data_IF_404978140327
#
_entry.id   IF_404978140327
#
_cell.length_a   1.000
_cell.length_b   1.000
_cell.length_c   1.000
_cell.angle_alpha   90.00
_cell.angle_beta   90.00
_cell.angle_gamma   90.00
#
_symmetry.space_group_name_H-M   'P 1'
#
loop_
_entity.id
_entity.type
_entity.pdbx_description
1 polymer ?
#
# COMPACT_ATOMS: atom_id res chain seq x y z
N UNK A 1 4.73 11.10 -12.03
CA UNK A 1 5.28 11.36 -11.19
C UNK A 1 7.04 11.80 -11.27
N UNK A 2 7.88 12.43 -11.02
CA UNK A 2 9.51 12.42 -10.73
C UNK A 2 9.36 12.82 -9.41
N UNK A 3 11.03 13.24 -8.66
CA UNK A 3 11.27 13.01 -8.11
C UNK A 3 11.19 14.74 -7.52
N UNK A 4 10.99 15.69 -8.24
CA UNK A 4 10.73 17.19 -7.85
C UNK A 4 9.62 17.31 -7.52
N UNK A 5 8.70 16.18 -7.92
CA UNK A 5 7.29 16.47 -7.74
C UNK A 5 7.11 15.63 -6.36
N UNK A 6 7.80 14.89 -6.12
CA UNK A 6 7.71 14.21 -4.95
C UNK A 6 8.11 14.87 -3.88
N UNK A 7 8.95 15.63 -3.75
CA UNK A 7 9.78 16.66 -2.77
C UNK A 7 8.51 17.40 -2.45
N UNK A 8 8.85 18.19 -3.17
CA UNK A 8 7.59 19.23 -3.29
C UNK A 8 6.26 18.95 -2.85
N UNK A 9 5.70 17.73 -3.23
CA UNK A 9 4.38 17.25 -2.31
C UNK A 9 4.57 17.22 -1.04
N UNK A 10 5.61 16.26 -0.58
CA UNK A 10 5.81 15.78 1.03
C UNK A 10 6.62 17.08 1.71
N UNK A 11 7.10 18.19 1.04
CA UNK A 11 6.83 19.39 1.96
C UNK A 11 6.01 19.96 2.15
N UNK A 12 4.71 20.11 1.19
CA UNK A 12 3.90 20.73 1.20
C UNK A 12 2.50 20.03 2.46
N UNK A 13 2.89 18.54 2.19
CA UNK A 13 2.37 17.91 3.55
C UNK A 13 3.09 18.02 4.88
N UNK A 14 4.20 18.05 4.91
CA UNK A 14 4.83 17.88 5.87
C UNK A 14 4.44 19.80 6.61
N UNK A 15 4.57 20.80 5.69
CA UNK A 15 4.13 22.03 6.47
C UNK A 15 2.50 22.41 6.43
N UNK A 16 1.92 21.53 6.14
CA UNK A 16 0.76 21.04 6.36
C UNK A 16 0.42 20.65 7.63
N UNK A 17 1.25 19.51 8.07
CA UNK A 17 0.98 18.57 9.31
C UNK A 17 1.46 19.48 10.53
N UNK A 18 2.78 20.05 10.12
CA UNK A 18 2.91 21.33 11.07
C UNK A 18 2.58 21.96 11.58
N UNK A 19 1.73 22.78 11.20
CA UNK A 19 0.28 23.69 11.23
C UNK A 19 -0.29 23.15 11.75
N UNK A 20 -1.18 21.58 11.48
CA UNK A 20 -1.95 20.74 12.42
C UNK A 20 -2.29 20.58 13.68
N UNK A 21 -0.68 19.77 14.18
CA UNK A 21 -0.70 18.55 14.87
C UNK A 21 0.42 19.40 16.16
N UNK A 22 0.51 19.36 16.59
CA UNK A 22 1.44 20.09 17.78
C UNK A 22 2.85 18.94 18.16
N UNK A 23 2.08 17.50 18.25
CA UNK A 23 2.62 16.65 18.43
C UNK A 23 3.38 15.66 17.43
N UNK A 24 3.55 16.40 15.96
CA UNK A 24 3.87 15.70 14.85
C UNK A 24 5.39 14.91 14.93
N UNK A 25 5.92 15.48 15.85
CA UNK A 25 7.53 15.19 15.61
C UNK A 25 7.36 14.06 16.79
N UNK A 26 6.75 13.76 17.31
CA UNK A 26 6.31 12.28 18.59
C UNK A 26 6.01 11.53 17.96
N UNK A 27 4.75 11.86 16.94
CA UNK A 27 3.58 10.21 16.58
C UNK A 27 4.30 10.33 15.20
N UNK A 28 4.69 11.24 14.35
CA UNK A 28 5.12 10.98 13.36
C UNK A 28 4.45 10.25 12.31
N UNK A 29 5.29 10.02 10.93
CA UNK A 29 3.99 9.36 9.39
C UNK A 29 4.52 8.21 9.40
N UNK A 30 3.71 7.40 8.79
CA UNK A 30 4.20 6.01 8.38
C UNK A 30 4.37 6.17 6.70
N UNK A 31 5.18 5.61 6.25
CA UNK A 31 4.92 5.45 4.15
C UNK A 31 5.00 4.09 4.05
N UNK A 32 4.56 3.67 2.51
CA UNK A 32 4.55 2.82 2.18
C UNK A 32 4.22 2.64 0.93
N UNK A 33 4.75 1.41 -0.06
CA UNK A 33 5.20 2.16 -1.61
C UNK A 33 4.57 0.28 -1.97
N UNK A 34 4.07 -0.04 -3.52
CA UNK A 34 3.71 -1.10 -4.32
C UNK A 34 4.90 -1.72 -5.05
N UNK A 35 4.55 -2.57 -6.08
CA UNK A 35 5.83 -3.05 -7.03
C UNK A 35 6.08 -1.83 -7.78
N UNK A 36 5.25 -0.73 -8.15
CA UNK A 36 5.66 -0.19 -9.50
C UNK A 36 7.04 0.52 -9.56
N UNK A 37 7.06 0.61 -10.80
CA UNK A 37 8.66 1.73 -11.22
C UNK A 37 8.56 2.90 -10.44
N UNK A 38 9.23 2.99 -9.66
CA UNK A 38 9.98 3.76 -8.82
C UNK A 38 9.68 4.20 -7.65
N UNK A 39 8.53 3.08 -6.74
CA UNK A 39 7.79 3.52 -6.03
C UNK A 39 8.23 3.19 -4.75
N UNK A 40 9.54 2.23 -4.74
CA UNK A 40 10.19 2.46 -3.41
C UNK A 40 10.82 4.00 -3.52
N UNK A 41 11.48 4.75 -4.60
CA UNK A 41 12.41 5.48 -4.50
C UNK A 41 11.44 6.56 -4.13
N UNK A 42 10.11 6.95 -4.91
CA UNK A 42 9.56 7.86 -4.36
C UNK A 42 9.45 8.35 -3.05
N UNK A 43 8.77 6.58 -1.89
CA UNK A 43 8.49 6.35 -0.93
C UNK A 43 9.77 6.98 0.12
N UNK A 44 11.23 6.85 -0.43
CA UNK A 44 12.20 7.14 0.20
C UNK A 44 12.74 8.63 0.45
N UNK A 45 12.39 9.35 -0.77
CA UNK A 45 12.08 10.93 -0.90
C UNK A 45 11.24 11.41 0.02
N UNK A 46 10.20 10.85 0.14
CA UNK A 46 9.07 11.63 0.93
C UNK A 46 9.72 10.92 2.36
N UNK A 47 10.32 10.47 2.75
CA UNK A 47 10.79 9.87 3.67
C UNK A 47 11.63 10.63 4.94
N UNK A 48 12.61 10.79 3.64
CA UNK A 48 13.92 11.77 3.63
C UNK A 48 13.67 13.32 4.13
N UNK A 49 12.36 14.12 3.24
CA UNK A 49 11.60 15.22 3.47
C UNK A 49 11.51 14.87 5.06
N UNK A 50 10.23 14.36 5.30
CA UNK A 50 10.26 14.20 7.18
C UNK A 50 11.43 14.36 8.18
N UNK A 51 12.41 13.55 7.59
CA UNK A 51 13.55 13.17 8.59
C UNK A 51 14.10 14.08 8.45
N UNK A 52 14.61 15.00 7.39
CA UNK A 52 15.12 15.89 7.37
C UNK A 52 14.73 17.13 8.39
N UNK A 53 13.58 17.36 8.11
CA UNK A 53 12.85 17.90 9.63
C UNK A 53 12.74 17.94 10.73
N UNK A 54 13.44 16.24 11.42
CA UNK A 54 12.90 15.98 12.60
C UNK A 54 11.95 15.32 12.80
N UNK A 55 11.16 14.95 12.20
CA UNK A 55 10.13 14.17 12.48
C UNK A 55 10.59 12.71 12.37
N UNK A 56 9.65 11.46 12.63
CA UNK A 56 9.75 10.49 13.04
C UNK A 56 8.90 9.82 11.92
N UNK A 57 9.23 8.99 11.07
CA UNK A 57 9.14 8.23 9.87
C UNK A 57 9.12 6.78 9.87
N UNK A 58 8.35 6.38 9.99
CA UNK A 58 8.52 4.24 9.88
C UNK A 58 8.25 4.26 8.68
N UNK A 59 8.90 3.92 7.57
CA UNK A 59 8.91 3.50 6.21
C UNK A 59 9.08 1.64 6.28
N UNK A 60 8.18 0.98 5.29
CA UNK A 60 7.88 -0.17 5.04
C UNK A 60 9.04 -0.56 4.10
N UNK A 61 10.14 -1.54 4.86
CA UNK A 61 11.15 -2.30 4.28
C UNK A 61 10.67 -2.49 2.76
N UNK A 62 10.09 -3.32 2.40
CA UNK A 62 9.45 -3.66 1.21
C UNK A 62 8.03 -3.69 1.10
N UNK A 63 7.82 -3.70 -0.40
CA UNK A 63 6.30 -3.81 -0.86
C UNK A 63 5.04 -3.92 -0.07
N UNK A 64 4.31 -3.50 0.19
CA UNK A 64 3.22 -3.37 1.42
C UNK A 64 1.81 -3.25 0.23
N UNK A 65 0.93 -3.81 0.71
CA UNK A 65 -0.52 -3.73 0.49
C UNK A 65 -0.82 -2.42 0.73
N UNK A 66 -1.64 -1.57 0.33
CA UNK A 66 -2.38 -0.38 0.33
C UNK A 66 -3.01 -0.15 1.69
N UNK A 67 -3.89 -1.23 2.30
CA UNK A 67 -4.64 -1.63 3.50
C UNK A 67 -3.58 -1.33 4.64
N UNK A 68 -2.45 -1.63 4.33
CA UNK A 68 -1.13 -1.40 5.45
C UNK A 68 -1.14 -0.57 6.04
N UNK A 69 -0.99 0.59 5.28
CA UNK A 69 -0.69 2.32 5.70
C UNK A 69 -1.19 2.70 6.47
N UNK A 70 -2.93 2.79 6.45
CA UNK A 70 -3.80 3.19 7.09
C UNK A 70 -4.21 2.61 8.40
N UNK A 71 -3.62 1.24 8.43
CA UNK A 71 -3.87 0.21 9.70
C UNK A 71 -2.51 0.68 10.45
N UNK A 72 -1.36 0.82 9.79
CA UNK A 72 -0.36 1.19 10.53
C UNK A 72 -0.62 2.66 11.04
N UNK A 73 -1.35 3.64 10.76
CA UNK A 73 -1.80 5.15 11.14
C UNK A 73 -2.40 4.86 12.29
N UNK A 74 -3.17 4.31 12.28
CA UNK A 74 -4.25 3.87 13.28
C UNK A 74 -3.76 3.27 14.52
N UNK A 75 -2.66 2.39 14.20
CA UNK A 75 -2.31 1.02 15.22
C UNK A 75 -0.77 1.53 15.90
N UNK A 76 0.08 2.14 15.56
CA UNK A 76 1.22 3.07 15.70
C UNK A 76 0.96 4.25 16.41
N UNK A 77 -0.54 4.79 15.95
CA UNK A 77 -0.30 6.16 16.59
C UNK A 77 0.00 7.72 15.45
N UNK A 78 0.33 7.35 14.30
CA UNK A 78 0.31 8.37 13.95
C UNK A 78 -0.16 9.38 13.09
N UNK A 79 0.34 10.54 13.05
CA UNK A 79 -0.64 11.67 12.50
C UNK A 79 -1.09 11.43 10.97
N UNK A 80 -0.16 10.94 9.98
CA UNK A 80 -0.48 10.48 8.40
C UNK A 80 0.35 9.34 8.10
N UNK A 81 -0.50 8.95 6.85
CA UNK A 81 0.47 7.75 6.02
C UNK A 81 0.23 8.17 4.55
N UNK A 82 1.37 7.86 4.10
CA UNK A 82 1.58 8.07 2.49
C UNK A 82 1.49 6.54 1.86
N UNK A 83 1.05 6.28 0.89
CA UNK A 83 1.15 5.19 0.25
C UNK A 83 1.37 5.62 -0.99
N UNK A 84 2.70 5.00 -1.70
CA UNK A 84 3.11 5.36 -3.03
C UNK A 84 3.04 4.38 -3.92
N UNK A 85 1.76 4.35 -4.89
CA UNK A 85 1.07 3.73 -5.80
C UNK A 85 0.00 4.12 -6.97
N UNK A 86 -0.33 4.29 -7.98
CA UNK A 86 -0.88 4.17 -8.73
C UNK A 86 -2.38 3.53 -8.94
N UNK A 87 -2.65 2.34 -7.81
CA UNK A 87 -3.42 1.54 -7.70
C UNK A 87 -3.57 0.36 -9.10
N UNK A 88 -4.90 0.61 -9.83
CA UNK A 88 -5.07 0.28 -11.36
C UNK A 88 -5.00 0.50 -12.38
N UNK A 89 -4.19 1.85 -12.45
CA UNK A 89 -3.80 2.35 -13.70
C UNK A 89 -2.98 1.65 -14.07
N UNK A 90 -2.08 2.30 -15.72
CA UNK A 90 -1.42 1.84 -16.83
C UNK A 90 -0.02 1.71 -15.60
N UNK A 91 0.69 0.93 -16.51
CA UNK A 91 2.53 0.87 -15.80
C UNK A 91 3.42 2.11 -15.77
N UNK A 92 3.14 3.08 -16.40
CA UNK A 92 3.73 4.14 -17.19
C UNK A 92 3.43 5.10 -15.46
N UNK A 93 2.40 4.59 -14.80
CA UNK A 93 2.05 5.41 -13.97
C UNK A 93 1.77 5.60 -12.71
N UNK A 94 2.46 6.01 -11.86
CA UNK A 94 2.69 6.12 -10.07
C UNK A 94 1.81 7.24 -9.77
N UNK A 95 1.54 6.68 -8.38
CA UNK A 95 0.89 8.21 -7.45
C UNK A 95 0.93 8.04 -5.79
N UNK A 96 0.45 8.83 -5.49
CA UNK A 96 0.77 9.14 -4.33
C UNK A 96 -0.76 9.79 -3.23
N UNK A 97 -1.10 8.38 -2.70
CA UNK A 97 -2.00 8.67 -1.49
C UNK A 97 -1.50 8.99 -0.01
N UNK A 98 -2.56 10.27 0.80
CA UNK A 98 -2.77 9.95 1.38
C UNK A 98 -4.18 10.16 2.41
N UNK A 99 -3.10 9.68 4.01
CA UNK A 99 -4.33 9.25 4.61
C UNK A 99 -4.05 10.17 6.02
N UNK A 100 -5.47 10.53 7.02
CA UNK A 100 -5.00 11.33 7.96
C UNK A 100 -5.27 10.30 8.77
N UNK A 101 -4.95 10.76 10.19
CA UNK A 101 -4.70 10.39 11.64
C UNK A 101 -5.84 9.24 12.02
N UNK A 102 -7.06 9.55 11.80
CA UNK A 102 -7.76 7.90 11.92
C UNK A 102 -7.94 7.31 10.65
N UNK A 103 -6.79 7.19 9.99
CA UNK A 103 -6.54 5.89 8.52
C UNK A 103 -7.16 6.28 7.57
N UNK A 104 -8.60 7.21 7.52
CA UNK A 104 -8.91 7.18 6.23
C UNK A 104 -8.32 8.57 5.24
N UNK A 105 -8.49 8.17 3.68
CA UNK A 105 -8.11 9.00 3.04
C UNK A 105 -8.69 10.20 2.58
N UNK A 106 -7.27 11.14 2.95
CA UNK A 106 -8.13 12.30 2.67
C UNK A 106 -8.93 13.25 1.72
N UNK A 107 -9.96 14.03 2.66
CA UNK A 107 -11.03 14.33 1.64
C UNK A 107 -11.18 16.16 1.45
N UNK A 108 -11.56 16.79 0.60
CA UNK A 108 -11.45 18.36 0.71
C UNK A 108 -12.20 18.37 2.39
N UNK A 109 -12.04 19.52 2.93
CA UNK A 109 -10.95 20.42 2.59
C UNK A 109 -9.57 20.56 2.90
N UNK A 110 -9.34 19.39 3.59
CA UNK A 110 -7.99 18.65 3.63
C UNK A 110 -6.70 18.49 2.40
N UNK A 111 -7.59 18.36 1.55
CA UNK A 111 -6.71 18.07 -0.08
C UNK A 111 -5.96 19.72 -0.11
N UNK A 112 -6.86 20.47 -0.52
CA UNK A 112 -6.91 21.95 -0.47
C UNK A 112 -5.76 22.66 0.30
N UNK A 113 -5.83 22.31 1.79
CA UNK A 113 -4.65 22.71 2.42
C UNK A 113 -3.46 21.96 2.48
N UNK A 114 -3.43 20.91 1.98
CA UNK A 114 -2.57 20.52 1.44
C UNK A 114 -1.79 21.05 0.22
N UNK A 115 -2.67 21.08 -0.98
CA UNK A 115 -2.07 21.55 -1.99
C UNK A 115 -1.35 23.09 -1.61
N UNK A 116 -2.37 24.20 -1.25
CA UNK A 116 -2.06 25.21 -0.59
C UNK A 116 -0.54 25.10 -0.27
N UNK A 117 -0.16 24.41 1.22
CA UNK A 117 1.17 24.14 1.62
C UNK A 117 2.30 23.69 0.64
N UNK A 118 1.65 22.97 -0.57
CA UNK A 118 2.90 22.28 -1.77
C UNK A 118 3.24 23.57 -2.51
N UNK A 119 2.71 24.36 -3.02
CA UNK A 119 2.80 25.62 -3.62
C UNK A 119 3.60 27.08 -2.80
N UNK A 120 3.31 26.55 -1.41
CA UNK A 120 3.96 27.60 -0.68
C UNK A 120 5.57 26.97 -0.61
N UNK A 121 5.97 25.66 -0.69
CA UNK A 121 6.86 25.24 -0.36
C UNK A 121 7.71 24.15 -1.94
N UNK A 122 7.84 25.23 -3.02
CA UNK A 122 8.18 24.64 -4.27
C UNK A 122 9.56 24.88 -4.12
N UNK A 123 10.79 25.12 -3.49
CA UNK A 123 11.75 25.56 -3.12
C UNK A 123 12.38 24.04 -2.30
N UNK A 124 12.96 22.55 -3.02
CA UNK A 124 13.40 21.90 -2.53
C UNK A 124 14.42 22.01 -1.29
N UNK A 125 14.08 21.34 0.22
CA UNK A 125 14.89 21.72 1.09
C UNK A 125 15.96 20.31 1.28
N UNK A 126 15.93 19.32 0.60
CA UNK A 126 16.57 18.50 0.50
C UNK A 126 17.61 18.31 -0.96
N UNK A 127 18.21 17.68 -0.82
CA UNK A 127 18.87 16.98 -2.27
C UNK A 127 18.25 15.99 -2.62
N UNK A 128 18.54 15.60 -4.15
CA UNK A 128 18.02 14.09 -4.82
C UNK A 128 18.66 13.41 -3.91
N UNK A 129 19.90 12.57 -3.82
CA UNK A 129 20.79 11.83 -3.06
C UNK A 129 20.01 11.61 -1.33
N UNK A 130 19.47 10.79 -1.17
CA UNK A 130 18.81 10.75 0.06
C UNK A 130 19.83 9.35 0.93
N UNK A 131 19.98 9.41 2.27
CA UNK A 131 20.66 8.41 2.71
C UNK A 131 19.65 8.70 4.02
N UNK A 132 18.91 7.53 4.37
CA UNK A 132 17.74 7.22 5.32
C UNK A 132 18.25 7.12 6.89
N UNK A 133 18.40 7.47 7.80
CA UNK A 133 18.70 6.60 9.02
C UNK A 133 18.45 5.71 9.54
N UNK A 134 19.53 4.45 10.07
CA UNK A 134 18.74 3.31 9.73
C UNK A 134 17.70 2.57 11.03
N UNK A 135 17.00 4.03 12.06
CA UNK A 135 16.07 4.07 12.40
C UNK A 135 14.95 4.15 11.54
N UNK A 136 14.71 5.11 10.78
CA UNK A 136 13.70 4.94 9.35
C UNK A 136 13.81 3.68 8.59
N UNK A 137 14.80 2.87 8.82
CA UNK A 137 15.18 1.68 7.68
C UNK A 137 14.69 0.77 8.44
N UNK A 138 14.62 0.52 10.09
CA UNK A 138 14.75 -0.49 10.55
C UNK A 138 13.39 -0.74 11.76
N UNK A 139 12.38 0.29 11.79
CA UNK A 139 11.80 0.75 12.78
C UNK A 139 9.77 -0.46 12.24
N UNK A 140 9.70 -0.34 10.78
CA UNK A 140 8.54 -1.17 10.28
C UNK A 140 8.88 -2.05 9.62
N UNK A 141 9.32 -3.40 10.32
CA UNK A 141 9.13 -4.68 9.45
C UNK A 141 7.80 -5.25 9.27
N UNK A 142 7.82 -5.08 7.70
CA UNK A 142 6.72 -5.98 7.52
C UNK A 142 5.77 -6.80 8.07
N UNK A 143 6.18 -7.88 8.72
CA UNK A 143 6.18 -8.78 9.28
C UNK A 143 5.23 -8.46 10.86
N UNK A 144 6.03 -8.28 11.09
CA UNK A 144 4.91 -7.45 12.39
C UNK A 144 3.67 -6.77 12.47
N UNK A 145 3.96 -5.45 11.19
CA UNK A 145 2.47 -5.17 10.93
C UNK A 145 1.44 -6.10 10.30
N UNK A 146 2.24 -6.87 9.28
CA UNK A 146 1.07 -8.32 8.88
C UNK A 146 0.80 -9.01 10.13
N UNK A 147 1.42 -9.03 11.31
CA UNK A 147 0.69 -10.28 12.26
C UNK A 147 -0.03 -9.23 12.86
N UNK A 148 -0.08 -7.84 13.53
CA UNK A 148 -1.26 -7.25 14.20
C UNK A 148 -2.23 -6.68 13.33
N UNK A 149 -1.97 -6.56 11.98
CA UNK A 149 -3.65 -6.75 11.03
C UNK A 149 -4.10 -8.34 11.09
N UNK A 150 -3.66 -9.39 10.70
CA UNK A 150 -4.15 -10.85 10.74
C UNK A 150 -4.90 -10.55 12.24
N UNK A 151 -4.42 -10.35 12.94
CA UNK A 151 -4.71 -10.59 14.29
C UNK A 151 -6.24 -9.89 14.69
N UNK A 152 -6.27 -8.71 13.71
CA UNK A 152 -7.52 -7.84 13.99
C UNK A 152 -8.35 -8.54 13.07
N UNK A 153 -7.80 -9.48 11.53
CA UNK A 153 -8.76 -9.94 10.56
C UNK A 153 -9.35 -11.33 11.12
N UNK A 154 -8.55 -12.13 12.16
CA UNK A 154 -8.88 -12.70 13.27
C UNK A 154 -10.22 -12.73 13.71
N UNK A 155 -10.71 -11.54 14.11
CA UNK A 155 -11.84 -11.20 15.04
C UNK A 155 -12.91 -10.95 14.38
N UNK A 156 -12.80 -10.80 12.84
CA UNK A 156 -14.14 -10.44 11.93
C UNK A 156 -14.44 -11.76 11.32
N UNK A 157 -13.60 -13.36 12.04
CA UNK A 157 -13.78 -14.10 10.93
C UNK A 157 -14.97 -14.69 11.48
N UNK A 158 -16.34 -14.76 10.74
CA UNK A 158 -17.76 -15.20 11.43
C UNK A 158 -17.57 -16.42 11.63
N UNK A 159 -16.99 -17.75 11.05
CA UNK A 159 -17.18 -19.32 11.19
C UNK A 159 -15.78 -19.93 10.70
N UNK A 160 -14.65 -19.98 11.44
CA UNK A 160 -13.51 -20.74 10.97
C UNK A 160 -14.13 -22.31 10.67
N UNK A 161 -14.99 -22.64 11.63
CA UNK A 161 -15.09 -23.95 11.62
C UNK A 161 -15.67 -24.41 10.34
N UNK A 162 -16.69 -23.86 9.57
CA UNK A 162 -17.01 -23.54 8.50
C UNK A 162 -16.10 -23.56 7.46
N UNK A 163 -15.28 -22.41 7.90
CA UNK A 163 -14.48 -22.30 6.16
C UNK A 163 -13.58 -23.50 6.29
N UNK A 164 -13.06 -24.30 7.37
CA UNK A 164 -11.95 -25.15 7.23
C UNK A 164 -12.77 -27.04 6.33
N UNK A 165 -14.50 -26.63 6.50
CA UNK A 165 -14.77 -27.88 6.39
C UNK A 165 -15.00 -27.32 4.63
N UNK A 166 -15.31 -26.37 4.17
CA UNK A 166 -15.40 -25.73 3.07
C UNK A 166 -14.99 -26.65 1.65
N UNK A 167 -15.52 -26.84 1.02
CA UNK A 167 -15.57 -27.78 -0.31
C UNK A 167 -15.42 -26.67 -1.67
N UNK A 168 -15.51 -25.50 -1.23
CA UNK A 168 -15.01 -24.51 -2.38
C UNK A 168 -13.71 -24.37 -2.96
N UNK A 169 -13.55 -24.19 -3.97
CA UNK A 169 -12.29 -23.95 -4.93
C UNK A 169 -12.17 -22.22 -5.05
N UNK A 170 -11.58 -21.72 -4.41
CA UNK A 170 -11.54 -20.31 -4.67
C UNK A 170 -10.05 -19.69 -5.56
N UNK A 171 -10.36 -19.12 -6.59
CA UNK A 171 -9.38 -19.30 -7.72
C UNK A 171 -8.90 -17.58 -7.22
N UNK A 172 -7.33 -16.93 -6.99
CA UNK A 172 -6.70 -16.00 -7.13
C UNK A 172 -5.90 -15.55 -7.62
N UNK A 173 -6.02 -14.01 -8.43
CA UNK A 173 -5.01 -13.32 -9.12
C UNK A 173 -4.70 -11.88 -7.88
N UNK A 174 -3.53 -11.98 -7.77
CA UNK A 174 -2.53 -10.72 -7.58
C UNK A 174 -2.46 -9.83 -8.77
N UNK A 175 -2.76 -10.16 -10.01
CA UNK A 175 -2.43 -9.24 -11.35
C UNK A 175 -0.96 -8.31 -11.19
N UNK A 176 -0.18 -9.19 -11.19
CA UNK A 176 1.19 -8.84 -10.94
C UNK A 176 1.52 -8.08 -9.56
N UNK A 177 0.46 -7.77 -9.16
CA UNK A 177 0.42 -6.86 -7.67
C UNK A 177 1.26 -7.51 -6.53
N UNK A 178 1.36 -6.90 -5.32
CA UNK A 178 2.17 -7.17 -4.35
C UNK A 178 0.96 -8.32 -3.04
N UNK A 179 -0.39 -8.49 -3.24
CA UNK A 179 -1.24 -9.27 -2.65
C UNK A 179 -0.85 -11.07 -2.37
N UNK A 180 -0.32 -11.75 -3.13
CA UNK A 180 -0.29 -12.80 -3.50
C UNK A 180 -0.14 -13.51 -2.00
N UNK A 181 1.33 -13.24 -1.19
CA UNK A 181 1.80 -13.29 0.45
C UNK A 181 0.91 -13.35 1.42
N UNK A 182 -0.32 -12.15 1.01
CA UNK A 182 -1.08 -11.60 2.18
C UNK A 182 -2.34 -12.35 1.82
N UNK A 183 -2.34 -12.38 0.53
CA UNK A 183 -3.98 -13.56 0.62
C UNK A 183 -3.74 -14.85 1.39
N UNK A 184 -2.43 -15.64 1.28
CA UNK A 184 -2.44 -17.08 1.39
C UNK A 184 -2.26 -16.93 2.84
N UNK A 185 -1.41 -15.81 3.41
CA UNK A 185 -1.94 -15.68 4.71
C UNK A 185 -3.20 -15.74 5.68
N UNK A 186 -3.91 -14.44 4.71
CA UNK A 186 -5.19 -14.38 5.06
C UNK A 186 -5.98 -16.06 5.51
N UNK A 187 -6.07 -16.60 4.16
CA UNK A 187 -7.16 -17.70 4.50
C UNK A 187 -6.23 -18.43 5.27
N UNK A 188 -4.95 -18.63 5.33
CA UNK A 188 -4.83 -19.77 6.60
C UNK A 188 -5.48 -18.60 8.10
N UNK A 189 -5.25 -17.80 8.29
CA UNK A 189 -5.84 -17.34 9.56
C UNK A 189 -7.51 -17.46 9.57
N UNK A 190 -8.06 -17.44 8.07
CA UNK A 190 -9.73 -17.67 8.32
C UNK A 190 -9.76 -19.17 8.19
N UNK A 191 -8.86 -19.83 8.16
CA UNK A 191 -9.22 -21.27 8.31
C UNK A 191 -9.44 -21.83 6.62
N UNK A 192 -9.76 -21.12 5.41
CA UNK A 192 -10.24 -21.90 4.52
C UNK A 192 -8.51 -22.71 3.95
N UNK A 193 -9.31 -22.91 2.98
CA UNK A 193 -8.15 -24.10 2.07
C UNK A 193 -7.18 -23.30 1.21
N UNK A 194 -5.65 -23.21 0.66
CA UNK A 194 -5.17 -22.51 -0.18
C UNK A 194 -5.82 -22.04 -1.08
N UNK A 195 -5.45 -20.92 -1.20
CA UNK A 195 -6.11 -20.04 -2.81
C UNK A 195 -5.37 -21.05 -3.98
N UNK A 196 -6.26 -21.06 -4.69
CA UNK A 196 -5.38 -21.45 -6.59
C UNK A 196 -5.11 -20.38 -6.92
N UNK A 197 -3.67 -20.65 -7.10
CA UNK A 197 -3.29 -19.03 -7.57
C UNK A 197 -2.83 -19.19 -9.43
N UNK A 198 -3.16 -18.15 -9.67
CA UNK A 198 -3.29 -17.71 -11.20
C UNK A 198 -1.47 -17.50 -11.12
N UNK A 199 -0.44 -18.96 -11.33
CA UNK A 199 0.45 -18.98 -11.66
C UNK A 199 1.21 -17.80 -12.30
N UNK A 200 0.95 -17.00 -13.19
CA UNK A 200 1.61 -16.60 -14.26
C UNK A 200 1.41 -15.17 -13.72
N UNK A 201 0.22 -14.45 -12.61
CA UNK A 201 0.37 -13.21 -12.12
C UNK A 201 0.73 -13.12 -10.52
N UNK A 202 1.34 -14.33 -10.15
CA UNK A 202 1.98 -14.26 -8.85
C UNK A 202 2.34 -13.32 -8.15
N UNK A 203 3.80 -13.48 -8.94
CA UNK A 203 5.24 -12.31 -8.55
C UNK A 203 4.80 -10.62 -8.73
N UNK A 204 5.03 -9.91 -7.99
CA UNK A 204 4.92 -8.38 -8.41
C UNK A 204 5.71 -8.10 -9.69
N UNK A 205 4.98 -7.70 -10.85
CA UNK A 205 6.07 -7.48 -12.08
C UNK A 205 5.37 -5.79 -12.45
N UNK A 206 5.97 -4.44 -12.40
CA UNK A 206 5.51 -3.25 -12.87
C UNK A 206 5.15 -3.07 -14.31
N UNK A 207 5.99 -4.00 -15.12
CA UNK A 207 5.20 -3.99 -16.62
C UNK A 207 3.80 -4.90 -17.07
N UNK A 208 3.62 -5.58 -15.47
CA UNK A 208 2.45 -6.38 -16.06
C UNK A 208 1.73 -6.84 -17.07
N UNK A 209 2.78 -7.86 -17.27
CA UNK A 209 3.08 -8.32 -18.90
C UNK A 209 1.78 -9.11 -19.42
N UNK A 210 0.82 -9.89 -18.57
CA UNK A 210 -0.49 -10.84 -19.40
C UNK A 210 -1.51 -9.44 -18.96
N UNK A 211 -2.02 -8.52 -18.76
CA UNK A 211 -2.77 -7.53 -18.65
C UNK A 211 -2.57 -5.96 -19.14
N UNK A 212 -3.53 -5.54 -19.93
CA UNK A 212 -3.26 -4.12 -20.32
C UNK A 212 -3.38 -3.07 -19.17
N UNK A 213 -4.30 -3.51 -18.94
CA UNK A 213 -4.70 -2.75 -17.22
C UNK A 213 -4.66 -3.74 -16.32
N UNK A 214 -3.89 -3.27 -14.86
CA UNK A 214 -3.72 -4.12 -13.76
C UNK A 214 -5.53 -3.62 -12.61
N UNK A 215 -6.65 -3.86 -13.30
CA UNK A 215 -7.24 -3.43 -13.07
C UNK A 215 -8.87 -4.56 -13.46
N UNK A 216 -9.38 -5.41 -12.39
CA UNK A 216 -10.22 -6.26 -12.04
C UNK A 216 -11.75 -5.65 -13.07
N UNK A 217 -11.68 -4.09 -12.81
CA UNK A 217 -13.02 -4.18 -13.35
C UNK A 217 -13.48 -3.57 -14.47
N UNK A 218 -11.96 -3.72 -15.86
CA UNK A 218 -12.10 -3.59 -16.88
C UNK A 218 -12.83 -5.39 -17.38
N UNK A 219 -13.86 -5.93 -16.65
CA UNK A 219 -14.17 -7.38 -16.79
C UNK A 219 -13.30 -8.52 -17.30
N UNK A 220 -14.01 -8.94 -18.29
CA UNK A 220 -13.54 -10.36 -18.90
C UNK A 220 -12.31 -10.17 -19.11
N UNK A 221 -11.77 -8.97 -19.92
CA UNK A 221 -10.42 -8.98 -20.45
C UNK A 221 -9.14 -8.96 -19.47
N UNK A 222 -9.54 -8.57 -18.39
CA UNK A 222 -8.53 -8.85 -17.09
C UNK A 222 -8.12 -9.74 -16.31
N UNK A 223 -9.63 -10.75 -16.53
CA UNK A 223 -9.81 -12.03 -15.74
C UNK A 223 -9.47 -13.28 -17.00
N UNK A 224 -9.10 -12.93 -17.77
CA UNK A 224 -8.99 -14.16 -18.88
C UNK A 224 -8.09 -15.95 -17.83
N UNK A 225 -7.11 -15.28 -17.40
CA UNK A 225 -6.20 -16.14 -17.09
C UNK A 225 -6.74 -16.70 -15.37
N UNK A 226 -7.42 -15.89 -14.66
CA UNK A 226 -8.09 -16.25 -13.91
C UNK A 226 -9.25 -16.82 -13.85
N UNK A 227 -10.52 -16.85 -15.37
CA UNK A 227 -11.27 -17.74 -15.42
C UNK A 227 -10.75 -19.10 -15.88
N UNK A 228 -9.98 -19.18 -16.80
CA UNK A 228 -9.01 -20.31 -17.11
C UNK A 228 -8.33 -21.07 -16.06
N UNK A 229 -8.36 -20.54 -15.33
CA UNK A 229 -7.09 -21.31 -14.16
C UNK A 229 -8.92 -21.82 -13.28
N UNK A 230 -9.81 -21.40 -13.12
CA UNK A 230 -10.93 -21.04 -12.06
C UNK A 230 -11.65 -22.74 -12.63
N UNK A 231 -11.76 -22.26 -14.12
CA UNK A 231 -12.19 -23.74 -14.71
C UNK A 231 -11.36 -25.14 -15.12
N UNK A 232 -10.04 -24.64 -15.32
CA UNK A 232 -9.03 -25.82 -15.19
C UNK A 232 -8.98 -26.80 -13.52
N UNK A 233 -9.19 -25.57 -12.49
CA UNK A 233 -9.46 -26.37 -11.29
C UNK A 233 -10.87 -26.45 -10.80
N UNK A 234 -12.08 -26.34 -11.10
CA UNK A 234 -13.51 -26.29 -11.08
C UNK A 234 -13.70 -24.86 -9.62
N UNK A 235 -13.15 -24.06 -10.01
CA UNK A 235 -13.43 -23.03 -8.87
C UNK A 235 -14.80 -22.28 -9.41
N UNK A 236 -15.18 -22.18 -8.11
CA UNK A 236 -16.83 -21.13 -8.59
C UNK A 236 -16.58 -20.34 -8.01
N UNK A 237 -15.50 -19.32 -7.28
CA UNK A 237 -15.13 -18.04 -6.83
C UNK A 237 -13.86 -17.31 -7.56
N UNK A 238 -13.46 -16.58 -7.82
CA UNK A 238 -12.34 -15.61 -8.21
C UNK A 238 -12.30 -14.85 -7.35
N UNK A 239 -11.02 -14.25 -6.68
CA UNK A 239 -10.81 -13.13 -5.66
C UNK A 239 -9.90 -12.80 -6.74
N UNK A 240 -9.33 -10.99 -6.83
CA UNK A 240 -8.71 -10.35 -8.00
C UNK A 240 -8.56 -9.18 -7.07
N UNK A 241 -7.12 -8.86 -7.27
CA UNK A 241 -7.06 -7.59 -6.24
C UNK A 241 -6.27 -6.88 -7.54
N UNK A 242 -5.80 -6.00 -7.31
CA UNK A 242 -5.35 -4.60 -8.14
C UNK A 242 -3.97 -4.75 -7.84
N UNK A 243 -2.98 -4.36 -8.16
CA UNK A 243 -1.42 -3.84 -7.86
C UNK A 243 -1.12 -4.00 -6.56
#
# INVERSE_FOLDING_TARGET
>A
MNDLIVIQTAQGLLKYLQNTFDDLKERGIVVGFDGRHNSRRFAELTAAVFEHAGVHVNLFADVCPTPFVPFAVTHCNHVAGVMVTASHNPKEDNGYKVYGSLGAQIISPVDKEIQRCILECLEPTISWEVTLSADTLDQMQLIDMADAYYALLKTGVFNSAANAESTLNITYTAMHGVGYPFIVRAFEVAKFKPVIPVVEQVEPDPEFPTVKFPNPEEGKSALNLAIATANAHGSTVIVANDP
#
